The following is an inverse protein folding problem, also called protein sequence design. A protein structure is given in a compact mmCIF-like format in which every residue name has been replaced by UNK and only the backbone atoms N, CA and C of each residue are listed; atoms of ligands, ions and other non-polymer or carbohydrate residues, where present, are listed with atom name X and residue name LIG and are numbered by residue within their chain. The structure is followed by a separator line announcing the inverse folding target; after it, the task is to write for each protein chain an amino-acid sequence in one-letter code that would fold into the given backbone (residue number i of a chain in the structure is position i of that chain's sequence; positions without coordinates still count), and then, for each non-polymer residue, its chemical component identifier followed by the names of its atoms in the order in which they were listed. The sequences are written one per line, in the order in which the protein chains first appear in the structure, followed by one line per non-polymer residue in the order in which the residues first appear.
data_IF_935654527441
#
_entry.id   IF_935654527441
#
_cell.length_a   1.000
_cell.length_b   1.000
_cell.length_c   1.000
_cell.angle_alpha   90.00
_cell.angle_beta   90.00
_cell.angle_gamma   90.00
#
_symmetry.space_group_name_H-M   'P 1'
#
loop_
_entity.id
_entity.type
_entity.pdbx_description
1 polymer ?
#
# COMPACT_ATOMS: atom_id res chain seq x y z
N UNK A 1 0.22 5.24 -4.78
CA UNK A 1 0.95 3.57 -4.11
C UNK A 1 0.55 2.79 -5.37
N UNK A 2 -0.15 2.91 -6.10
CA UNK A 2 -0.23 2.31 -7.80
C UNK A 2 1.09 2.11 -8.29
N UNK A 3 1.41 3.60 -8.63
CA UNK A 3 2.74 3.18 -8.68
C UNK A 3 4.00 2.67 -8.61
N UNK A 4 4.46 2.43 -7.49
CA UNK A 4 5.38 1.61 -7.04
C UNK A 4 4.90 0.72 -6.76
N UNK A 5 3.88 -0.42 -6.91
CA UNK A 5 3.47 -1.82 -7.06
C UNK A 5 4.13 -2.41 -8.02
N UNK A 6 4.34 -2.12 -9.30
CA UNK A 6 4.55 -2.91 -10.05
C UNK A 6 6.37 -3.07 -10.41
N UNK A 7 7.30 -1.80 -9.88
CA UNK A 7 8.22 -1.88 -9.69
C UNK A 7 8.89 -2.70 -8.71
N UNK A 8 7.96 -2.43 -7.36
CA UNK A 8 8.20 -2.90 -6.20
C UNK A 8 8.54 -4.63 -6.28
N UNK A 9 7.33 -5.55 -7.13
CA UNK A 9 7.20 -6.65 -7.57
C UNK A 9 8.20 -7.16 -8.72
N UNK A 10 8.40 -6.57 -9.83
CA UNK A 10 9.32 -6.40 -10.72
C UNK A 10 10.53 -7.03 -9.78
N UNK A 11 11.19 -5.82 -9.20
CA UNK A 11 12.31 -5.67 -8.46
C UNK A 11 12.20 -7.58 -7.36
N UNK A 12 11.23 -7.35 -6.59
CA UNK A 12 11.37 -8.69 -5.57
C UNK A 12 11.06 -10.79 -6.14
N UNK A 13 10.90 -9.91 -8.16
CA UNK A 13 10.92 -11.25 -8.62
C UNK A 13 12.31 -11.52 -9.49
N UNK A 14 12.94 -10.09 -9.63
CA UNK A 14 14.37 -10.41 -10.19
C UNK A 14 15.36 -10.79 -9.40
N UNK A 15 15.23 -10.14 -7.95
CA UNK A 15 16.20 -10.54 -7.20
C UNK A 15 15.93 -12.00 -6.96
N UNK A 16 16.81 -12.99 -7.26
CA UNK A 16 16.64 -14.47 -6.75
C UNK A 16 16.65 -15.15 -5.84
N UNK A 17 15.68 -15.81 -5.72
CA UNK A 17 14.56 -16.52 -4.56
C UNK A 17 15.65 -17.17 -3.06
N UNK A 18 17.12 -16.64 -3.46
CA UNK A 18 18.09 -17.75 -3.00
C UNK A 18 18.73 -17.06 -1.40
N UNK A 19 18.47 -15.36 -1.16
CA UNK A 19 19.04 -14.75 -0.11
C UNK A 19 17.20 -14.25 0.67
N UNK A 20 17.17 -14.70 1.78
CA UNK A 20 16.50 -13.72 2.28
C UNK A 20 16.50 -12.31 2.84
N UNK A 21 16.40 -11.51 2.00
CA UNK A 21 16.33 -10.08 1.97
C UNK A 21 15.37 -9.12 2.64
N UNK A 22 15.56 -7.93 3.36
CA UNK A 22 14.20 -7.27 3.44
C UNK A 22 14.12 -6.25 2.33
N UNK A 23 12.51 -6.37 2.22
CA UNK A 23 12.29 -5.33 1.05
C UNK A 23 13.17 -4.16 0.94
N UNK A 24 13.50 -3.80 1.79
CA UNK A 24 14.78 -2.31 2.26
C UNK A 24 16.10 -2.66 1.53
N UNK A 25 16.41 -3.79 1.83
CA UNK A 25 17.64 -4.16 1.43
C UNK A 25 17.59 -4.54 -0.39
N UNK A 26 16.88 -5.03 -0.79
CA UNK A 26 15.96 -5.27 -2.04
C UNK A 26 16.29 -3.74 -2.57
N UNK A 27 15.48 -2.72 -2.26
CA UNK A 27 15.26 -1.41 -2.65
C UNK A 27 16.60 -0.49 -2.72
N UNK A 28 17.79 -0.94 -1.37
CA UNK A 28 19.09 -0.16 -1.44
C UNK A 28 20.12 -0.87 -1.74
N UNK A 29 20.29 -2.20 -2.07
CA UNK A 29 21.17 -2.87 -2.75
C UNK A 29 21.49 -2.07 -3.89
N UNK A 30 20.87 -1.45 -4.97
CA UNK A 30 20.52 -0.45 -6.29
C UNK A 30 21.71 0.53 -5.87
N UNK A 31 21.73 1.09 -4.64
CA UNK A 31 22.83 2.62 -3.87
C UNK A 31 23.62 2.42 -3.19
N UNK A 32 24.63 0.70 -3.00
CA UNK A 32 25.66 1.07 -2.18
C UNK A 32 26.65 -0.05 -3.56
N UNK A 33 27.79 0.75 -4.19
CA UNK A 33 28.60 0.32 -4.68
C UNK A 33 29.45 -0.96 -4.96
N UNK A 34 29.48 -0.76 -6.27
CA UNK A 34 30.26 -1.38 -6.92
C UNK A 34 30.48 -0.76 -8.82
N UNK A 35 31.26 -0.42 -8.75
CA UNK A 35 31.73 0.44 -10.50
C UNK A 35 31.81 -1.18 -11.15
N UNK A 36 31.38 -1.97 -11.00
CA UNK A 36 31.49 -3.31 -11.41
C UNK A 36 30.03 -3.83 -11.98
N UNK A 37 28.97 -3.46 -11.57
CA UNK A 37 27.77 -3.94 -11.92
C UNK A 37 26.92 -3.12 -13.37
N UNK A 38 27.81 -2.23 -13.44
CA UNK A 38 27.13 -1.53 -14.58
C UNK A 38 27.98 -2.42 -16.03
N UNK A 39 28.95 -3.61 -16.01
CA UNK A 39 29.37 -4.77 -17.09
C UNK A 39 28.27 -5.27 -16.94
N UNK A 40 27.40 -6.35 -15.98
CA UNK A 40 26.42 -6.80 -15.61
C UNK A 40 25.07 -6.67 -16.59
N UNK A 41 24.86 -5.07 -16.72
CA UNK A 41 23.75 -4.49 -16.89
C UNK A 41 23.69 -4.65 -18.57
N UNK A 42 25.25 -4.63 -19.10
CA UNK A 42 25.52 -5.32 -20.47
C UNK A 42 25.40 -6.64 -20.48
N UNK A 43 24.74 -7.44 -20.62
CA UNK A 43 24.91 -9.00 -20.29
C UNK A 43 23.15 -9.37 -20.76
N UNK A 44 22.84 -9.33 -21.50
CA UNK A 44 20.89 -9.41 -22.24
C UNK A 44 20.35 -9.44 -21.59
N UNK A 45 19.54 -8.51 -21.88
CA UNK A 45 18.10 -8.13 -21.99
C UNK A 45 17.66 -9.59 -22.97
N UNK A 46 17.31 -10.78 -22.02
CA UNK A 46 16.72 -11.59 -22.38
C UNK A 46 14.97 -10.95 -21.93
N UNK A 47 14.34 -10.80 -22.86
CA UNK A 47 13.43 -9.74 -23.18
C UNK A 47 12.07 -11.74 -23.20
N UNK A 48 12.35 -12.51 -22.24
CA UNK A 48 11.50 -13.78 -21.82
C UNK A 48 11.20 -13.52 -19.80
N UNK A 49 10.25 -12.66 -20.09
CA UNK A 49 9.71 -12.32 -18.97
C UNK A 49 9.26 -14.32 -18.58
N UNK A 50 9.92 -14.49 -17.76
CA UNK A 50 9.61 -15.84 -17.37
C UNK A 50 8.28 -16.26 -17.01
N UNK A 51 7.29 -17.10 -17.48
CA UNK A 51 6.15 -17.32 -17.47
C UNK A 51 5.26 -17.25 -16.29
N UNK A 52 6.34 -17.81 -15.66
CA UNK A 52 6.15 -17.99 -13.69
C UNK A 52 5.85 -16.97 -13.14
N UNK A 53 6.69 -15.08 -13.78
CA UNK A 53 6.35 -14.03 -13.03
C UNK A 53 4.72 -13.72 -13.72
N UNK A 54 3.98 -14.17 -14.55
CA UNK A 54 2.91 -13.92 -15.16
C UNK A 54 1.72 -14.60 -14.61
N UNK A 55 2.06 -15.87 -14.17
CA UNK A 55 1.03 -16.36 -13.26
C UNK A 55 1.40 -15.93 -11.92
N UNK A 56 1.67 -15.88 -11.31
CA UNK A 56 2.24 -15.12 -9.55
C UNK A 56 1.81 -13.41 -10.34
N UNK A 57 1.75 -12.99 -10.89
CA UNK A 57 0.52 -11.98 -10.76
C UNK A 57 -0.46 -11.81 -11.14
N UNK A 58 -1.16 -12.98 -11.90
CA UNK A 58 -2.41 -13.05 -12.14
C UNK A 58 -2.99 -13.77 -11.08
N UNK A 59 -2.50 -14.80 -10.36
CA UNK A 59 -2.92 -15.25 -8.98
C UNK A 59 -2.49 -14.32 -7.96
N UNK A 60 -2.19 -13.15 -7.61
CA UNK A 60 -2.08 -12.11 -6.52
C UNK A 60 -3.31 -11.25 -7.17
N UNK A 61 -3.51 -10.56 -8.53
CA UNK A 61 -4.41 -9.95 -8.79
C UNK A 61 -5.76 -10.96 -8.52
N UNK A 62 -5.78 -12.24 -8.62
CA UNK A 62 -6.75 -12.93 -8.36
C UNK A 62 -7.42 -12.49 -6.44
N UNK A 63 -6.30 -12.85 -5.82
CA UNK A 63 -6.44 -13.09 -4.10
C UNK A 63 -6.89 -11.35 -3.85
N UNK A 64 -6.06 -10.16 -4.48
CA UNK A 64 -6.39 -9.16 -4.24
C UNK A 64 -7.81 -9.03 -4.91
N UNK A 65 -8.54 -9.09 -5.91
CA UNK A 65 -10.19 -9.30 -6.30
C UNK A 65 -10.67 -9.80 -5.18
N UNK A 66 -10.92 -10.50 -4.65
CA UNK A 66 -11.39 -11.78 -3.86
C UNK A 66 -11.26 -11.09 -2.40
N UNK A 67 -10.11 -10.40 -2.33
CA UNK A 67 -9.82 -9.42 -1.21
C UNK A 67 -11.23 -8.66 -0.98
N UNK A 68 -11.36 -7.60 -1.77
CA UNK A 68 -11.42 -6.98 -2.16
C UNK A 68 -13.18 -6.52 -2.12
N UNK A 69 -13.71 -8.07 -2.87
CA UNK A 69 -14.91 -8.29 -2.40
C UNK A 69 -15.27 -8.86 -1.07
N UNK A 70 -14.55 -9.69 -0.52
CA UNK A 70 -14.59 -10.27 1.07
C UNK A 70 -14.56 -8.53 1.67
N UNK A 71 -14.10 -7.45 1.65
CA UNK A 71 -14.38 -6.86 2.12
C UNK A 71 -15.48 -5.64 2.12
N UNK A 72 -15.76 -5.62 0.41
CA UNK A 72 -17.01 -4.94 0.10
C UNK A 72 -18.40 -5.35 1.20
N UNK A 73 -18.46 -7.07 1.17
CA UNK A 73 -19.54 -7.99 1.66
C UNK A 73 -19.49 -7.53 2.97
N UNK A 74 -18.41 -7.57 3.42
CA UNK A 74 -17.88 -6.66 5.24
C UNK A 74 -18.82 -5.62 5.46
N UNK A 75 -18.50 -4.59 4.50
CA UNK A 75 -18.66 -3.35 4.42
C UNK A 75 -20.86 -3.41 4.58
N UNK A 76 -21.21 -4.66 4.15
CA UNK A 76 -22.82 -4.17 4.42
C UNK A 76 -23.35 -4.90 5.41
N UNK A 77 -22.66 -5.41 6.27
CA UNK A 77 -23.15 -6.58 7.40
C UNK A 77 -23.10 -5.82 8.79
N UNK A 78 -21.81 -4.84 9.07
CA UNK A 78 -20.92 -4.37 10.32
C UNK A 78 -21.15 -2.95 10.27
N UNK A 79 -21.79 -2.03 11.13
CA UNK A 79 -21.75 -0.85 11.74
C UNK A 79 -20.07 -0.41 10.97
N UNK A 80 -20.40 1.02 10.50
CA UNK A 80 -19.71 1.43 9.28
C UNK A 80 -18.05 2.43 10.16
N UNK A 81 -18.81 2.94 11.61
CA UNK A 81 -17.65 3.19 12.57
C UNK A 81 -16.68 2.52 12.57
N UNK A 82 -16.96 0.68 13.21
CA UNK A 82 -16.24 0.01 13.47
C UNK A 82 -15.06 -0.64 12.42
N UNK A 83 -16.03 -0.37 11.27
CA UNK A 83 -14.98 -0.95 9.98
C UNK A 83 -14.18 0.02 9.43
N UNK A 84 -14.31 0.77 10.17
CA UNK A 84 -13.45 2.02 9.81
C UNK A 84 -12.27 2.23 10.27
N UNK A 85 -12.34 1.76 11.37
CA UNK A 85 -11.29 1.67 12.58
C UNK A 85 -10.59 0.24 12.27
N UNK A 86 -11.65 -0.66 12.05
CA UNK A 86 -10.50 -1.95 11.97
C UNK A 86 -9.71 -2.01 10.35
N UNK A 87 -10.26 -1.13 9.50
CA UNK A 87 -9.29 -1.00 8.38
C UNK A 87 -8.21 -0.10 8.76
N UNK A 88 -8.45 0.75 8.60
CA UNK A 88 -7.68 1.76 9.26
C UNK A 88 -6.45 1.25 10.27
N UNK A 89 -6.67 0.00 10.97
CA UNK A 89 -5.84 -0.37 12.34
C UNK A 89 -4.86 -1.45 11.58
N UNK A 90 -6.07 -2.17 10.87
CA UNK A 90 -5.44 -3.30 10.18
C UNK A 90 -3.96 -2.94 8.91
N UNK A 91 -4.53 -1.68 8.04
CA UNK A 91 -3.96 -1.53 7.70
C UNK A 91 -1.83 -0.63 8.03
N UNK A 92 -2.52 0.07 9.34
CA UNK A 92 -1.46 0.44 10.20
C UNK A 92 -0.52 -0.74 10.58
N UNK A 93 -0.94 -2.04 10.66
CA UNK A 93 -0.16 -3.10 11.35
C UNK A 93 0.69 -3.82 10.45
N UNK A 94 -0.29 -4.28 8.97
CA UNK A 94 0.66 -4.45 7.86
C UNK A 94 1.04 -3.45 7.45
N UNK A 95 1.35 -2.10 7.95
CA UNK A 95 2.85 -1.32 7.39
C UNK A 95 3.48 -1.11 8.29
N UNK A 96 3.22 -1.76 9.74
CA UNK A 96 4.76 -1.85 10.18
C UNK A 96 5.31 -3.36 9.91
N UNK A 97 4.59 -4.99 10.06
CA UNK A 97 4.70 -5.67 9.56
C UNK A 97 5.72 -5.70 8.62
N UNK A 98 5.79 -5.18 7.40
CA UNK A 98 6.17 -4.50 6.04
C UNK A 98 7.86 -4.44 6.31
N UNK A 99 7.85 -3.43 7.32
CA UNK A 99 9.56 -2.96 7.96
C UNK A 99 10.10 -4.11 8.52
N UNK A 100 9.68 -5.18 9.08
CA UNK A 100 10.23 -5.88 10.00
C UNK A 100 10.12 -7.15 9.07
N UNK A 101 9.69 -8.18 8.46
CA UNK A 101 9.55 -8.84 7.55
C UNK A 101 10.66 -9.08 6.52
N UNK A 102 11.09 -10.34 6.55
CA UNK A 102 12.39 -11.19 5.77
C UNK A 102 11.76 -11.68 4.58
N UNK A 103 10.67 -12.49 4.48
CA UNK A 103 10.16 -13.58 4.07
C UNK A 103 9.25 -12.13 2.24
N UNK A 104 10.04 -12.89 1.53
CA UNK A 104 9.17 -12.29 0.13
C UNK A 104 7.75 -12.41 -0.22
N UNK A 105 7.31 -13.84 -0.30
CA UNK A 105 5.97 -14.14 -0.32
C UNK A 105 4.95 -13.27 1.03
N UNK A 106 5.51 -13.45 2.30
CA UNK A 106 4.49 -12.63 3.12
C UNK A 106 4.54 -11.24 3.27
N UNK A 107 5.75 -10.54 2.38
CA UNK A 107 6.06 -9.11 2.34
C UNK A 107 4.92 -8.91 1.37
N UNK A 108 4.78 -9.62 -0.19
CA UNK A 108 3.66 -9.04 -1.03
C UNK A 108 2.49 -9.48 -0.21
N UNK A 109 2.17 -10.70 0.02
CA UNK A 109 0.78 -10.57 0.53
C UNK A 109 0.88 -9.52 1.68
N UNK A 110 1.33 -9.17 2.80
CA UNK A 110 1.02 -7.73 3.47
C UNK A 110 1.05 -6.70 2.60
N UNK A 111 1.47 -6.26 1.74
CA UNK A 111 1.77 -5.24 0.66
C UNK A 111 0.25 -5.28 -0.15
N UNK A 112 -0.19 -6.28 -0.86
CA UNK A 112 -1.51 -6.50 -1.17
C UNK A 112 -2.76 -5.94 -0.39
N UNK A 113 -2.69 -7.07 0.77
CA UNK A 113 -3.50 -6.40 2.21
C UNK A 113 -3.44 -5.33 2.63
N UNK A 114 -2.52 -4.21 2.20
CA UNK A 114 -2.41 -2.89 2.49
C UNK A 114 -3.09 -2.21 1.82
N UNK A 115 -2.74 -2.33 0.61
CA UNK A 115 -3.43 -1.51 -0.64
C UNK A 115 -4.72 -1.79 -0.67
N UNK A 116 -5.50 -3.08 -0.27
CA UNK A 116 -7.19 -3.31 -0.34
C UNK A 116 -7.83 -2.62 1.16
N UNK A 117 -7.11 -2.56 2.08
CA UNK A 117 -7.58 -1.78 3.50
C UNK A 117 -7.43 -0.13 3.16
N UNK A 118 -6.17 0.24 2.68
CA UNK A 118 -5.85 1.60 2.49
C UNK A 118 -7.03 2.21 1.13
N UNK A 119 -7.48 1.35 0.53
CA UNK A 119 -8.65 1.70 -0.89
C UNK A 119 -9.58 1.66 -0.31
N UNK A 120 -9.95 0.91 0.27
CA UNK A 120 -11.45 0.30 0.81
C UNK A 120 -11.70 1.70 1.91
N UNK A 121 -10.47 2.22 2.53
CA UNK A 121 -11.27 3.32 3.71
C UNK A 121 -11.50 4.32 3.08
N UNK A 122 -10.71 4.74 1.51
CA UNK A 122 -11.62 6.55 0.76
C UNK A 122 -13.16 6.03 0.53
N UNK A 123 -13.42 4.59 0.15
CA UNK A 123 -14.77 4.19 0.43
C UNK A 123 -15.75 4.71 1.44
N UNK A 124 -15.65 3.76 2.53
CA UNK A 124 -15.93 4.12 3.92
C UNK A 124 -15.89 5.65 4.36
N UNK A 125 -14.83 6.31 4.18
CA UNK A 125 -14.31 8.06 4.39
C UNK A 125 -15.81 8.49 3.18
N UNK A 126 -16.08 8.42 2.21
CA UNK A 126 -17.16 9.56 1.46
C UNK A 126 -18.80 8.50 2.02
N UNK A 127 -18.23 7.18 2.42
CA UNK A 127 -19.79 6.84 2.79
C UNK A 127 -20.02 7.40 3.96
N UNK A 128 -18.75 7.39 4.89
CA UNK A 128 -19.25 8.45 6.65
C UNK A 128 -19.92 9.89 6.44
N UNK A 129 -18.85 10.77 5.05
CA UNK A 129 -19.06 12.06 4.98
C UNK A 129 -20.81 12.25 4.62
N UNK A 130 -20.97 11.49 3.46
CA UNK A 130 -22.65 11.52 2.98
C UNK A 130 -23.70 11.09 4.27
N UNK A 131 -23.50 10.48 5.27
CA UNK A 131 -24.26 10.08 6.76
C UNK A 131 -24.21 11.18 7.77
N UNK A 132 -23.16 12.23 7.41
CA UNK A 132 -23.24 13.04 8.83
C UNK A 132 -22.93 14.56 8.28
N UNK A 133 -23.08 14.53 6.87
CA UNK A 133 -23.59 16.32 6.42
C UNK A 133 -24.76 16.20 6.03
N UNK A 134 -25.65 17.00 6.23
CA UNK A 134 -27.02 17.30 5.42
C UNK A 134 -27.37 17.54 4.23
N UNK A 135 -28.12 17.11 3.29
CA UNK A 135 -28.70 17.35 1.77
C UNK A 135 -28.13 18.54 1.11
N UNK A 136 -27.89 19.16 1.75
CA UNK A 136 -27.38 20.76 0.93
C UNK A 136 -26.58 21.03 1.13
N UNK A 137 -25.26 20.52 1.79
CA UNK A 137 -23.92 20.49 1.65
C UNK A 137 -23.38 19.34 1.30
N UNK A 138 -23.83 18.26 1.16
CA UNK A 138 -23.38 16.78 0.96
C UNK A 138 -22.27 16.79 -0.07
N UNK A 139 -22.96 17.23 -0.99
CA UNK A 139 -22.01 17.11 -2.16
C UNK A 139 -20.29 18.16 -2.74
N UNK A 140 -20.63 18.76 -1.73
CA UNK A 140 -19.66 19.75 -1.75
C UNK A 140 -18.56 19.38 -0.67
N UNK A 141 -19.26 18.50 0.48
CA UNK A 141 -18.35 18.22 1.43
C UNK A 141 -17.78 16.81 0.54
N UNK A 142 -18.48 16.30 0.27
CA UNK A 142 -17.57 14.98 -0.10
C UNK A 142 -16.58 15.40 -1.47
N UNK A 143 -16.90 16.85 -2.03
CA UNK A 143 -15.67 17.29 -3.45
C UNK A 143 -14.74 17.23 -2.48
N UNK A 144 -14.53 18.13 -1.39
CA UNK A 144 -13.47 18.64 -0.46
C UNK A 144 -12.80 17.41 -0.18
N UNK A 145 -13.64 16.38 0.99
CA UNK A 145 -12.93 15.23 1.00
C UNK A 145 -11.79 15.00 -0.05
N UNK A 146 -12.40 14.74 -0.92
CA UNK A 146 -11.96 14.00 -2.13
C UNK A 146 -10.44 14.70 -2.71
N UNK A 147 -10.55 16.44 -3.22
CA UNK A 147 -9.69 17.33 -3.26
C UNK A 147 -8.62 17.12 -2.45
N UNK A 148 -8.81 16.98 -0.97
CA UNK A 148 -7.81 16.37 -0.24
C UNK A 148 -6.91 15.11 -0.54
N UNK A 149 -8.17 14.36 -0.63
CA UNK A 149 -7.51 13.15 -0.57
C UNK A 149 -6.27 12.97 -1.79
N UNK A 150 -6.76 13.77 -3.26
CA UNK A 150 -5.69 13.96 -4.26
C UNK A 150 -4.80 14.59 -4.32
N UNK A 151 -4.82 15.73 -3.04
CA UNK A 151 -3.85 16.67 -3.02
C UNK A 151 -2.37 15.63 -2.13
N UNK A 152 -3.28 15.27 -0.68
CA UNK A 152 -2.13 14.16 0.05
C UNK A 152 -1.80 13.26 -1.06
N UNK A 153 -2.40 12.44 -1.74
CA UNK A 153 -1.78 11.42 -2.79
C UNK A 153 -0.51 12.19 -3.69
N UNK A 154 -0.83 13.19 -4.26
CA UNK A 154 0.59 13.95 -5.12
C UNK A 154 1.28 14.21 -3.87
N UNK A 155 1.22 15.04 -2.58
CA UNK A 155 2.22 15.44 -1.73
C UNK A 155 3.00 13.97 -1.42
N UNK A 156 1.95 13.15 -0.87
CA UNK A 156 2.82 11.50 -0.05
C UNK A 156 3.90 10.88 -1.45
N UNK A 157 3.47 11.09 -2.53
CA UNK A 157 3.98 10.13 -3.71
C UNK A 157 4.93 10.73 -3.98
N UNK A 158 5.33 12.12 -4.35
CA UNK A 158 6.43 13.17 -4.12
C UNK A 158 7.60 12.70 -2.25
N UNK A 159 7.09 12.76 -1.95
CA UNK A 159 7.93 12.43 -0.34
C UNK A 159 8.79 11.03 -0.12
N UNK A 160 7.17 10.52 -0.46
CA UNK A 160 7.93 8.49 -1.13
C UNK A 160 8.88 8.63 -1.54
N UNK A 161 9.37 9.18 -2.69
CA UNK A 161 10.07 9.13 -4.17
C UNK A 161 10.96 10.18 -3.49
N UNK A 162 12.06 11.02 -2.68
CA UNK A 162 12.71 11.08 -1.68
C UNK A 162 13.26 10.59 -0.79
N UNK A 163 12.66 10.03 0.05
CA UNK A 163 12.73 9.57 1.68
C UNK A 163 13.27 7.88 1.13
N UNK A 164 12.66 7.20 -0.18
CA UNK A 164 12.82 5.83 -0.79
C UNK A 164 14.26 5.74 -0.78
N UNK A 165 15.22 7.15 -1.52
CA UNK A 165 16.76 7.04 -1.83
C UNK A 165 17.42 6.87 -0.25
N UNK A 166 16.70 7.87 0.62
CA UNK A 166 18.02 7.91 2.23
C UNK A 166 17.48 6.89 2.90
N UNK A 167 16.16 5.89 3.45
CA UNK A 167 16.07 5.27 4.32
C UNK A 167 14.73 4.64 3.91
N UNK A 168 14.28 3.53 3.25
CA UNK A 168 13.53 2.63 2.97
C UNK A 168 12.62 2.15 4.50
N UNK A 169 12.88 1.86 5.76
CA UNK A 169 12.47 1.52 6.75
C UNK A 169 11.59 3.25 6.95
N UNK A 170 12.46 4.03 6.77
CA UNK A 170 11.25 5.68 7.41
C UNK A 170 10.50 5.62 6.66
N UNK A 171 10.46 5.18 5.38
CA UNK A 171 9.13 5.58 4.61
C UNK A 171 7.87 4.85 5.19
N UNK A 172 8.75 3.26 5.18
CA UNK A 172 7.29 2.38 5.72
C UNK A 172 6.42 2.65 7.26
N UNK A 173 7.43 3.27 8.24
CA UNK A 173 7.48 2.95 9.27
C UNK A 173 5.63 5.15 9.29
N UNK A 174 6.47 5.83 8.59
CA UNK A 174 5.79 6.93 8.24
C UNK A 174 4.65 6.90 7.84
N UNK A 175 4.24 5.84 7.00
CA UNK A 175 3.02 5.36 6.58
C UNK A 175 2.00 4.67 7.53
N UNK A 176 3.02 3.73 8.01
CA UNK A 176 2.03 3.05 9.06
C UNK A 176 1.46 3.73 10.37
N UNK A 177 2.52 4.82 10.57
CA UNK A 177 2.45 6.20 11.89
C UNK A 177 0.88 7.20 11.29
N UNK A 178 0.97 7.62 9.72
CA UNK A 178 -0.38 8.38 9.31
C UNK A 178 -1.29 7.43 9.46
N UNK A 179 -1.24 6.15 9.08
CA UNK A 179 -2.23 5.33 8.98
C UNK A 179 -2.89 4.75 10.28
N UNK A 180 -2.08 5.33 11.59
CA UNK A 180 -2.74 4.58 12.85
C UNK A 180 -2.97 5.80 13.75
N UNK A 181 -2.25 7.42 13.14
CA UNK A 181 -3.22 8.49 13.53
C UNK A 181 -4.38 8.59 12.99
N UNK A 182 -4.82 8.28 11.30
CA UNK A 182 -6.05 8.05 10.98
C UNK A 182 -7.27 7.65 12.10
N UNK A 183 -6.98 6.16 12.55
CA UNK A 183 -7.45 5.35 12.95
C UNK A 183 -7.70 6.07 14.65
N UNK A 184 -6.77 6.57 15.14
CA UNK A 184 -6.75 7.45 16.38
C UNK A 184 -7.90 8.30 16.36
N UNK A 185 -8.04 9.06 15.15
CA UNK A 185 -8.72 9.89 14.81
C UNK A 185 -10.47 9.43 14.77
N UNK A 186 -10.02 8.37 13.95
CA UNK A 186 -11.62 7.83 13.74
C UNK A 186 -12.45 6.85 15.28
N UNK A 187 -11.58 7.02 16.14
CA UNK A 187 -11.88 6.98 17.91
C UNK A 187 -12.60 8.44 18.34
N UNK A 188 -11.60 9.53 18.48
CA UNK A 188 -12.25 10.88 18.29
C UNK A 188 -13.51 11.41 17.76
N UNK A 189 -13.69 10.44 16.72
CA UNK A 189 -15.06 11.34 15.84
C UNK A 189 -16.07 10.24 16.44
N UNK A 190 -17.03 11.02 17.74
CA UNK A 190 -18.08 10.94 17.65
C UNK A 190 -19.22 9.83 16.39
N UNK A 191 -19.13 8.70 16.17
CA UNK A 191 -19.85 8.13 15.70
C UNK A 191 -21.56 7.89 16.00
N UNK A 192 -22.33 8.92 15.72
CA UNK A 192 -24.01 8.80 16.03
C UNK A 192 -24.38 7.25 15.05
#
# INVERSE_FOLDING_TARGET
MGLWYPEIVNRITSANQSVPATICEVLQGVHSSDEDFVAYVEKECDDRMTQDVFVYVIVLGSIYTFLYLAMSTLLQKIRRGHILFFNLFTSGVCGVLLAYVNDPYFVLLCFCAFMVFAGSSISLVNGAAVSLFPTHVRAMAVCLSLMMGRLGSVAGTNLIGLIMEDSCTLTFNVFAGCSLLGAMLTLVLPSR
#
